data_IF_890869467097
#
_entry.id   IF_890869467097
#
_cell.length_a   1.000
_cell.length_b   1.000
_cell.length_c   1.000
_cell.angle_alpha   90.00
_cell.angle_beta   90.00
_cell.angle_gamma   90.00
#
_symmetry.space_group_name_H-M   'P 1'
#
loop_
_entity.id
_entity.type
_entity.pdbx_description
1 polymer ?
#
# COMPACT_ATOMS: atom_id res chain seq x y z
N UNK A 1 10.91 -2.03 24.81
CA UNK A 1 9.75 -0.52 24.23
C UNK A 1 8.61 -0.61 23.17
N UNK A 2 7.36 -0.86 24.09
CA UNK A 2 5.98 -1.28 23.39
C UNK A 2 5.31 0.16 22.44
N UNK A 3 6.14 -0.31 20.82
CA UNK A 3 6.09 0.39 20.00
C UNK A 3 4.97 0.91 19.44
N UNK A 4 3.62 0.28 20.04
CA UNK A 4 2.19 0.44 19.73
C UNK A 4 1.82 1.89 21.08
N UNK A 5 2.41 1.98 22.13
CA UNK A 5 2.16 2.90 23.41
C UNK A 5 2.79 4.22 23.19
N UNK A 6 3.84 4.35 22.78
CA UNK A 6 5.14 5.82 22.98
C UNK A 6 5.25 6.00 21.38
N UNK A 7 4.96 7.59 21.47
CA UNK A 7 5.92 7.76 20.14
C UNK A 7 7.22 8.02 20.09
N UNK A 8 8.06 7.65 19.07
CA UNK A 8 9.69 6.97 18.67
C UNK A 8 9.97 8.66 17.88
N UNK A 9 11.16 9.24 18.13
CA UNK A 9 12.02 10.18 17.99
C UNK A 9 12.29 10.21 16.36
N UNK A 10 12.39 11.10 15.31
CA UNK A 10 12.32 10.79 14.38
C UNK A 10 13.95 10.52 13.99
N UNK A 11 13.83 9.63 13.14
CA UNK A 11 15.18 9.10 12.94
C UNK A 11 16.35 9.69 11.60
N UNK A 12 15.46 10.09 11.01
CA UNK A 12 15.89 10.50 9.51
C UNK A 12 17.55 11.57 9.56
N UNK A 13 17.73 12.35 8.39
CA UNK A 13 18.57 13.80 8.73
C UNK A 13 17.81 14.78 7.85
N UNK A 14 18.20 15.80 7.84
CA UNK A 14 17.21 17.20 7.56
C UNK A 14 17.50 17.53 6.08
N UNK A 15 17.83 16.76 5.40
CA UNK A 15 17.88 16.82 4.36
C UNK A 15 16.50 16.62 3.40
N UNK A 16 15.76 17.05 2.25
CA UNK A 16 14.55 17.28 1.65
C UNK A 16 13.80 16.00 1.78
N UNK A 17 14.98 14.93 0.78
CA UNK A 17 15.00 13.54 0.38
C UNK A 17 14.16 12.69 1.70
N UNK A 18 14.90 12.95 3.07
CA UNK A 18 14.40 12.19 3.89
C UNK A 18 12.90 12.96 4.80
N UNK A 19 12.54 14.20 4.86
CA UNK A 19 11.60 14.81 5.96
C UNK A 19 10.66 14.94 4.40
N UNK A 20 10.47 15.15 3.23
CA UNK A 20 9.86 14.68 2.38
C UNK A 20 9.33 13.12 2.44
N UNK A 21 9.44 12.87 2.84
CA UNK A 21 8.70 11.27 3.08
C UNK A 21 7.70 10.73 3.44
N UNK A 22 7.12 11.78 4.01
CA UNK A 22 6.05 11.77 5.21
C UNK A 22 5.91 13.31 5.54
N UNK A 23 4.68 13.78 5.57
CA UNK A 23 3.77 14.89 5.87
C UNK A 23 2.79 14.56 6.97
N UNK A 24 2.48 15.09 8.21
CA UNK A 24 2.15 15.15 9.44
C UNK A 24 1.91 16.77 9.94
N UNK A 25 0.05 16.93 9.92
CA UNK A 25 -0.15 18.24 10.24
C UNK A 25 0.27 18.49 11.63
N UNK A 26 0.62 17.94 12.72
CA UNK A 26 0.74 18.38 14.08
C UNK A 26 2.73 18.42 14.51
N UNK A 27 3.20 17.97 13.20
CA UNK A 27 4.43 18.07 13.59
C UNK A 27 5.12 19.15 12.66
N UNK A 28 6.64 19.49 13.32
CA UNK A 28 7.46 20.23 11.97
C UNK A 28 7.73 19.46 10.90
N UNK A 29 7.45 20.04 9.98
CA UNK A 29 7.75 19.04 8.47
C UNK A 29 9.53 18.48 8.45
N UNK A 30 10.08 19.77 8.78
CA UNK A 30 11.62 19.30 8.83
C UNK A 30 12.21 17.95 10.11
N UNK A 31 11.50 18.47 11.22
CA UNK A 31 12.54 17.67 12.41
C UNK A 31 11.42 16.74 13.23
N UNK A 32 10.23 16.85 12.60
CA UNK A 32 9.37 15.97 13.18
C UNK A 32 9.18 15.80 14.31
N UNK A 33 9.21 16.73 15.35
CA UNK A 33 9.22 17.04 16.69
C UNK A 33 7.54 18.01 16.53
N UNK A 34 6.94 17.52 17.60
CA UNK A 34 5.41 17.76 18.14
C UNK A 34 5.73 19.36 18.21
N UNK A 35 4.22 20.04 17.71
CA UNK A 35 4.46 21.94 17.63
C UNK A 35 3.95 21.70 18.87
N UNK A 36 3.33 21.19 19.29
CA UNK A 36 2.52 21.36 21.24
C UNK A 36 3.38 22.19 21.93
N UNK A 37 4.72 21.86 21.85
CA UNK A 37 5.35 22.11 22.75
C UNK A 37 6.48 23.04 22.71
N UNK A 38 6.48 23.15 21.20
CA UNK A 38 6.90 24.33 21.06
C UNK A 38 6.71 25.71 20.08
N UNK A 39 6.91 26.66 20.06
CA UNK A 39 5.96 28.08 19.59
C UNK A 39 5.63 27.79 17.74
N UNK A 40 5.07 26.76 17.72
CA UNK A 40 4.86 26.97 16.28
C UNK A 40 4.09 27.76 15.61
N UNK A 41 5.05 27.73 14.15
CA UNK A 41 4.71 28.64 13.04
C UNK A 41 4.48 27.89 12.08
N UNK A 42 2.78 27.66 12.32
CA UNK A 42 2.18 27.22 10.61
C UNK A 42 2.04 28.37 9.90
N UNK A 43 2.27 27.77 8.69
CA UNK A 43 2.34 28.62 7.65
C UNK A 43 1.36 29.45 6.94
N UNK A 44 1.30 30.52 7.10
CA UNK A 44 0.46 31.68 7.19
C UNK A 44 -0.23 32.29 6.29
N UNK A 45 -0.34 31.55 4.80
CA UNK A 45 -0.45 31.38 3.54
C UNK A 45 -1.51 30.85 3.30
N UNK A 46 -1.04 29.40 3.66
CA UNK A 46 -1.80 27.83 3.72
C UNK A 46 -2.78 27.41 4.40
N UNK A 47 -1.88 27.62 5.90
CA UNK A 47 -2.31 26.98 6.90
C UNK A 47 -2.18 25.48 6.93
N UNK A 48 -1.80 24.92 6.38
CA UNK A 48 -1.83 23.35 6.10
C UNK A 48 -0.46 22.44 6.60
N UNK A 49 0.48 23.54 6.32
CA UNK A 49 1.92 23.16 7.21
C UNK A 49 2.65 23.88 8.32
N UNK A 50 2.90 22.28 9.56
CA UNK A 50 3.96 23.59 10.60
C UNK A 50 5.38 23.25 10.59
N UNK A 51 5.83 24.57 11.65
CA UNK A 51 7.14 24.42 11.90
C UNK A 51 7.56 24.74 13.11
N UNK A 52 8.58 24.31 13.40
CA UNK A 52 9.01 24.82 14.93
C UNK A 52 9.88 25.78 15.06
N UNK A 53 10.12 26.40 13.98
CA UNK A 53 10.94 27.68 14.08
C UNK A 53 11.24 28.03 12.58
N UNK A 54 11.40 29.76 12.39
CA UNK A 54 11.57 30.40 11.49
C UNK A 54 12.36 29.22 10.08
N UNK A 55 14.00 28.83 11.03
CA UNK A 55 14.84 28.17 10.30
C UNK A 55 14.17 27.25 9.47
N UNK A 56 13.58 26.14 9.66
CA UNK A 56 12.99 25.01 9.32
C UNK A 56 11.91 25.44 8.23
N UNK A 57 11.35 26.80 8.62
CA UNK A 57 10.17 27.17 7.56
C UNK A 57 11.39 27.62 6.46
N UNK A 58 12.46 28.31 6.50
CA UNK A 58 13.04 28.75 5.39
C UNK A 58 14.03 27.77 4.76
N UNK A 59 14.12 26.74 5.74
CA UNK A 59 14.75 25.47 4.74
C UNK A 59 13.82 25.11 4.24
N UNK A 60 12.71 24.37 4.14
CA UNK A 60 11.56 23.71 3.42
C UNK A 60 10.90 24.94 2.13
N UNK A 61 11.26 26.13 2.58
CA UNK A 61 10.55 26.82 1.33
C UNK A 61 11.12 27.00 0.26
N UNK A 62 12.08 26.28 -0.77
CA UNK A 62 12.07 26.44 -2.03
C UNK A 62 11.14 24.98 -2.44
N UNK A 63 11.20 23.81 -1.45
CA UNK A 63 10.30 22.93 -1.82
C UNK A 63 8.02 22.88 -1.72
N UNK A 64 8.68 24.17 -1.07
CA UNK A 64 6.89 24.31 -0.82
C UNK A 64 6.40 25.73 -1.44
N UNK A 65 6.89 25.96 -1.80
CA UNK A 65 6.65 27.68 -2.23
C UNK A 65 5.40 27.65 -3.37
N UNK A 66 5.77 26.34 -4.12
CA UNK A 66 4.52 26.29 -5.34
C UNK A 66 3.32 25.99 -5.06
N UNK A 67 3.12 24.64 -4.46
CA UNK A 67 1.71 24.29 -3.51
C UNK A 67 1.26 25.29 -2.76
N UNK A 68 2.10 25.82 -2.52
CA UNK A 68 1.65 26.76 -1.23
C UNK A 68 1.00 27.94 -2.01
N UNK A 69 1.58 28.44 -3.27
CA UNK A 69 0.91 29.41 -3.83
C UNK A 69 -0.49 28.89 -4.06
N UNK A 70 -0.71 27.66 -4.55
CA UNK A 70 -1.65 27.40 -5.36
C UNK A 70 -2.73 27.14 -4.09
N UNK A 71 -2.27 26.61 -2.89
CA UNK A 71 -3.39 26.20 -2.00
C UNK A 71 -3.94 27.83 -1.28
N UNK A 72 -3.33 28.81 -1.45
CA UNK A 72 -3.35 30.31 -0.90
C UNK A 72 -4.48 30.52 -1.89
N UNK A 73 -4.60 30.69 -2.98
CA UNK A 73 -5.25 31.26 -4.37
C UNK A 73 -6.53 30.14 -3.82
N UNK A 74 -6.67 28.73 -3.89
CA UNK A 74 -7.88 28.48 -3.76
C UNK A 74 -8.63 28.74 -2.22
N UNK A 75 -7.85 29.18 -1.63
CA UNK A 75 -8.19 29.52 0.01
C UNK A 75 -9.00 30.91 -0.22
N UNK A 76 -8.24 31.91 -1.02
CA UNK A 76 -8.92 33.46 -1.30
C UNK A 76 -10.18 33.28 -2.01
N UNK A 77 -10.35 32.19 -2.96
CA UNK A 77 -11.27 32.01 -3.52
C UNK A 77 -12.65 31.36 -2.93
N UNK A 78 -12.25 30.69 -1.79
CA UNK A 78 -13.31 29.85 -0.60
C UNK A 78 -13.00 29.98 0.36
N UNK A 79 -12.78 31.51 0.74
CA UNK A 79 -12.88 31.91 2.30
C UNK A 79 -13.63 31.15 3.40
N UNK A 80 -14.78 30.25 2.82
CA UNK A 80 -15.49 29.75 3.93
C UNK A 80 -14.81 28.09 4.38
N UNK A 81 -14.15 27.86 3.28
CA UNK A 81 -13.36 26.24 2.85
C UNK A 81 -13.08 25.75 4.23
N UNK A 82 -12.43 26.67 5.30
CA UNK A 82 -11.88 25.55 6.66
C UNK A 82 -12.37 25.75 7.53
N UNK A 83 -13.97 27.07 7.46
CA UNK A 83 -14.47 26.61 9.00
C UNK A 83 -15.94 26.30 8.67
N UNK A 84 -16.14 25.38 7.26
CA UNK A 84 -17.39 25.12 6.93
C UNK A 84 -17.40 23.35 7.58
N UNK A 85 -18.77 23.20 8.59
CA UNK A 85 -18.63 21.49 8.85
C UNK A 85 -19.64 20.59 7.59
N UNK A 86 -19.48 19.58 7.67
CA UNK A 86 -19.94 18.67 6.60
C UNK A 86 -20.14 17.84 6.92
N UNK A 87 -21.06 16.67 6.43
CA UNK A 87 -20.86 15.51 6.27
C UNK A 87 -19.50 14.52 5.86
N UNK A 88 -19.85 13.75 5.70
CA UNK A 88 -18.05 12.76 5.33
C UNK A 88 -18.16 12.64 3.43
N UNK A 89 -19.62 12.47 3.20
CA UNK A 89 -19.89 12.42 1.75
C UNK A 89 -19.42 13.90 1.07
N UNK A 90 -20.51 15.12 1.82
CA UNK A 90 -19.61 16.52 1.29
C UNK A 90 -18.28 16.72 1.43
N UNK A 91 -17.69 16.24 2.73
CA UNK A 91 -16.22 16.36 2.77
C UNK A 91 -15.58 16.06 1.65
N UNK A 92 -15.46 14.43 1.54
CA UNK A 92 -14.58 13.91 0.27
C UNK A 92 -14.82 14.34 -1.12
N UNK A 93 -16.22 14.97 -1.36
CA UNK A 93 -16.02 15.28 -2.80
C UNK A 93 -15.81 16.62 -2.67
N UNK A 94 -15.92 17.80 -1.84
CA UNK A 94 -15.17 19.08 -1.98
C UNK A 94 -13.64 18.96 -1.24
N UNK A 95 -12.92 17.66 -0.81
CA UNK A 95 -11.45 17.56 -0.76
C UNK A 95 -11.03 17.12 -2.47
N UNK A 96 -11.82 15.96 -2.88
CA UNK A 96 -11.63 16.30 -4.43
C UNK A 96 -11.64 17.37 -5.21
N UNK A 97 -12.54 17.92 -4.59
CA UNK A 97 -12.67 19.57 -5.83
C UNK A 97 -10.97 20.58 -5.30
N UNK A 98 -11.22 20.80 -4.59
CA UNK A 98 -9.93 21.45 -3.82
C UNK A 98 -8.65 20.68 -4.28
N UNK A 99 -8.68 19.15 -4.09
CA UNK A 99 -7.51 18.53 -4.51
C UNK A 99 -7.17 19.03 -6.01
N UNK A 100 -8.17 18.92 -7.02
CA UNK A 100 -8.51 18.90 -8.32
C UNK A 100 -7.66 20.47 -8.88
N UNK A 101 -8.30 21.44 -7.89
CA UNK A 101 -7.99 22.65 -8.51
C UNK A 101 -6.90 23.24 -7.69
N UNK A 102 -6.31 22.68 -6.75
CA UNK A 102 -4.67 23.12 -6.33
C UNK A 102 -3.85 22.17 -7.74
N UNK A 103 -4.04 20.94 -7.90
CA UNK A 103 -3.64 20.10 -9.10
C UNK A 103 -3.29 20.83 -10.03
N UNK A 104 -4.30 21.44 -11.12
CA UNK A 104 -4.62 22.41 -12.03
C UNK A 104 -3.31 23.89 -11.89
N UNK A 105 -3.29 24.26 -10.96
CA UNK A 105 -3.27 25.64 -10.74
C UNK A 105 -1.10 25.28 -10.40
N UNK A 106 -0.77 23.85 -9.71
CA UNK A 106 0.67 23.39 -9.63
C UNK A 106 1.37 23.32 -10.94
N UNK A 107 0.34 22.53 -12.43
CA UNK A 107 1.09 22.27 -13.03
C UNK A 107 1.75 21.17 -12.96
N UNK A 108 2.05 20.72 -12.27
CA UNK A 108 3.30 19.65 -12.09
C UNK A 108 2.90 18.62 -11.42
N UNK A 109 3.54 17.39 -11.11
CA UNK A 109 3.04 16.24 -10.70
C UNK A 109 3.39 16.62 -9.15
N UNK A 110 2.45 16.29 -8.09
CA UNK A 110 2.69 16.82 -7.01
C UNK A 110 3.62 15.58 -6.16
N UNK A 111 4.45 15.76 -5.38
CA UNK A 111 5.41 15.31 -4.52
C UNK A 111 4.50 14.23 -3.41
N UNK A 112 4.71 13.46 -2.66
CA UNK A 112 4.04 12.35 -1.74
C UNK A 112 3.47 13.39 -0.64
N UNK A 113 4.30 14.24 -0.06
CA UNK A 113 4.26 14.64 1.51
C UNK A 113 3.02 16.41 0.62
N UNK A 114 2.89 16.14 -0.49
CA UNK A 114 2.06 17.27 -1.31
C UNK A 114 0.64 16.77 -1.08
N UNK A 115 0.39 15.69 -2.00
CA UNK A 115 -0.72 14.78 -1.64
C UNK A 115 -0.81 14.51 -0.15
N UNK A 116 -0.57 13.99 0.75
CA UNK A 116 -0.59 13.85 2.20
C UNK A 116 -1.11 15.09 2.40
N UNK A 117 -0.15 16.47 2.36
CA UNK A 117 -1.34 17.02 3.01
C UNK A 117 -2.49 17.38 2.79
N UNK A 118 -3.78 16.98 1.96
CA UNK A 118 -4.75 17.11 1.75
C UNK A 118 -5.44 16.10 2.69
N UNK A 119 -4.73 14.32 2.30
CA UNK A 119 -5.13 13.04 2.94
C UNK A 119 -5.24 13.04 4.44
N UNK A 120 -4.14 14.26 4.60
CA UNK A 120 -3.68 13.99 6.43
C UNK A 120 -4.23 15.53 7.12
N UNK A 121 -4.79 16.42 6.10
CA UNK A 121 -5.28 17.35 6.37
C UNK A 121 -6.20 17.71 8.11
N UNK A 122 -5.90 18.63 8.50
CA UNK A 122 -6.01 18.84 10.10
C UNK A 122 -7.81 19.05 9.65
N UNK A 123 -8.51 18.08 10.91
CA UNK A 123 -10.18 18.17 10.68
C UNK A 123 -10.74 17.83 11.82
N UNK A 124 -11.73 17.98 12.59
CA UNK A 124 -12.43 17.54 13.43
C UNK A 124 -12.80 16.11 12.88
N UNK A 125 -12.81 15.17 13.61
CA UNK A 125 -13.04 14.12 13.35
C UNK A 125 -14.45 13.52 13.49
N UNK A 126 -15.31 14.49 14.03
CA UNK A 126 -16.91 14.70 13.63
C UNK A 126 -17.13 15.21 12.72
N UNK A 127 -17.21 16.66 13.13
CA UNK A 127 -17.85 17.84 12.03
C UNK A 127 -16.80 18.35 10.91
N UNK A 128 -15.52 18.00 10.43
CA UNK A 128 -14.91 17.86 9.76
C UNK A 128 -14.01 19.44 9.56
N UNK A 129 -15.37 20.33 10.41
CA UNK A 129 -13.99 21.49 10.31
C UNK A 129 -12.42 22.33 10.69
N UNK A 130 -11.75 23.06 10.10
CA UNK A 130 -10.21 22.42 10.02
C UNK A 130 -9.94 23.53 10.78
N UNK A 131 -10.54 24.56 11.77
CA UNK A 131 -10.05 25.65 12.48
C UNK A 131 -10.03 25.49 13.82
N UNK A 132 -10.03 25.83 15.02
CA UNK A 132 -10.04 25.92 16.50
C UNK A 132 -10.08 24.42 16.92
N UNK A 133 -9.38 23.10 16.37
CA UNK A 133 -8.72 22.48 16.17
C UNK A 133 -7.92 21.81 17.96
N UNK A 134 -8.18 20.68 18.46
CA UNK A 134 -7.14 20.08 19.57
C UNK A 134 -7.14 18.86 18.72
N UNK A 135 -5.67 18.64 19.47
CA UNK A 135 -4.97 16.90 18.93
C UNK A 135 -5.34 15.78 19.94
N UNK A 136 -5.11 14.74 19.98
CA UNK A 136 -5.12 13.59 20.81
C UNK A 136 -3.83 13.35 21.18
N UNK A 137 -3.94 13.94 22.50
CA UNK A 137 -2.07 13.87 22.72
C UNK A 137 -1.11 12.42 23.01
N UNK A 138 -1.85 11.19 22.48
CA UNK A 138 -1.29 10.33 22.32
C UNK A 138 -0.81 10.00 20.88
N UNK A 139 -1.74 10.26 20.10
CA UNK A 139 -1.47 9.66 18.91
C UNK A 139 -1.02 11.01 18.10
N UNK A 140 -1.63 11.67 18.30
CA UNK A 140 -1.14 12.99 17.95
C UNK A 140 -2.40 13.12 16.10
N UNK A 141 -2.35 12.05 15.95
CA UNK A 141 -3.26 12.00 14.67
C UNK A 141 -4.56 12.20 13.91
N UNK A 142 -5.22 12.37 15.00
CA UNK A 142 -6.25 12.81 15.32
C UNK A 142 -6.90 14.34 15.70
N UNK A 143 -7.81 15.02 14.99
CA UNK A 143 -8.08 15.91 15.71
C UNK A 143 -9.53 16.44 16.29
N UNK A 144 -9.95 17.33 17.27
CA UNK A 144 -11.26 17.39 17.27
C UNK A 144 -11.64 18.77 17.41
N UNK A 145 -12.90 19.62 17.62
CA UNK A 145 -13.03 20.95 18.18
C UNK A 145 -13.64 20.62 19.64
N UNK A 146 -13.77 22.03 20.07
CA UNK A 146 -14.09 22.02 21.07
C UNK A 146 -15.26 21.19 21.53
N UNK A 147 -16.43 21.73 21.07
CA UNK A 147 -17.91 21.46 21.02
C UNK A 147 -17.72 20.05 20.82
N UNK A 148 -16.77 18.75 20.22
CA UNK A 148 -17.17 17.79 19.43
C UNK A 148 -16.26 16.44 21.04
N UNK A 149 -15.73 17.45 22.01
CA UNK A 149 -15.10 16.85 22.84
C UNK A 149 -15.13 15.58 23.61
N UNK A 150 -16.24 15.60 24.01
CA UNK A 150 -17.22 14.54 24.66
C UNK A 150 -17.24 13.41 23.68
N UNK A 151 -17.75 13.64 22.92
CA UNK A 151 -18.31 12.26 21.64
C UNK A 151 -16.68 12.26 20.99
N UNK A 152 -15.88 12.83 21.26
CA UNK A 152 -13.78 12.57 20.53
C UNK A 152 -13.88 11.37 21.73
N UNK A 153 -14.28 11.76 22.42
CA UNK A 153 -13.69 10.78 23.72
C UNK A 153 -14.19 9.13 23.81
N UNK A 154 -15.42 9.08 23.48
CA UNK A 154 -16.33 8.03 23.17
C UNK A 154 -16.08 7.17 21.98
N UNK A 155 -15.77 8.18 20.52
CA UNK A 155 -15.29 7.31 19.57
C UNK A 155 -14.32 7.23 19.56
N UNK A 156 -12.89 7.77 19.70
CA UNK A 156 -11.46 7.47 19.83
C UNK A 156 -11.10 6.49 20.91
N UNK A 157 -11.53 5.49 20.51
CA UNK A 157 -10.75 4.46 21.92
C UNK A 157 -9.27 3.73 21.87
N UNK A 158 -8.75 3.36 22.91
CA UNK A 158 -7.42 3.26 22.84
C UNK A 158 -7.02 2.44 22.04
N UNK A 159 -7.81 1.39 21.89
CA UNK A 159 -7.08 0.59 20.66
C UNK A 159 -7.24 1.53 18.86
N UNK A 160 -7.68 2.13 18.95
CA UNK A 160 -7.67 2.90 17.57
C UNK A 160 -6.25 3.90 17.83
N UNK A 161 -6.16 4.53 18.74
CA UNK A 161 -5.51 5.27 19.23
C UNK A 161 -3.98 4.60 19.58
N UNK A 162 -4.00 3.53 19.92
CA UNK A 162 -2.12 2.53 19.52
C UNK A 162 -2.29 1.98 18.35
N UNK A 163 -3.02 1.96 17.17
CA UNK A 163 -2.86 1.44 15.83
C UNK A 163 -2.49 2.88 15.31
N UNK A 164 -2.98 4.17 15.03
CA UNK A 164 -2.43 5.07 14.37
C UNK A 164 -0.90 5.78 15.61
N UNK A 165 -0.62 5.18 16.98
CA UNK A 165 0.96 5.29 17.50
C UNK A 165 1.52 4.72 16.39
N UNK A 166 1.34 3.02 16.07
CA UNK A 166 2.00 2.16 15.32
C UNK A 166 2.24 2.61 14.19
N UNK A 167 1.47 3.08 12.78
CA UNK A 167 1.31 3.82 11.65
C UNK A 167 2.18 4.87 12.21
N UNK A 168 2.20 5.72 12.65
CA UNK A 168 3.13 7.02 13.09
C UNK A 168 4.84 6.16 13.13
N UNK A 169 4.60 5.78 14.39
CA UNK A 169 6.07 5.30 14.19
C UNK A 169 7.07 4.74 13.15
N UNK A 170 6.04 3.45 12.43
CA UNK A 170 6.91 2.74 11.44
C UNK A 170 7.11 4.01 10.43
N UNK A 171 5.92 5.41 9.75
CA UNK A 171 6.50 6.37 9.24
C UNK A 171 7.98 7.18 9.62
N UNK A 172 8.08 6.98 10.76
CA UNK A 172 9.00 7.66 11.39
C UNK A 172 10.03 7.39 11.44
N UNK A 173 10.42 6.03 11.69
CA UNK A 173 11.63 4.89 11.44
C UNK A 173 12.25 5.42 10.22
N UNK A 174 11.80 6.05 9.18
CA UNK A 174 13.03 6.01 7.77
C UNK A 174 13.15 4.82 7.87
N UNK A 175 13.14 3.84 7.94
CA UNK A 175 13.47 2.32 7.22
C UNK A 175 12.42 2.63 6.40
N UNK A 176 12.79 2.02 4.99
CA UNK A 176 12.51 1.37 3.51
C UNK A 176 13.31 0.28 3.22
N UNK A 177 12.79 -0.65 2.58
CA UNK A 177 12.95 -1.70 2.05
C UNK A 177 14.13 -1.82 1.52
N UNK A 178 14.55 -0.59 0.81
CA UNK A 178 15.55 0.11 -0.36
C UNK A 178 16.95 0.83 0.55
N UNK A 179 16.57 0.99 1.79
CA UNK A 179 17.86 1.69 2.08
C UNK A 179 18.76 1.33 3.21
N UNK A 180 18.25 -0.17 3.79
CA UNK A 180 19.32 -0.44 4.83
C UNK A 180 19.84 -2.10 4.34
N UNK A 181 21.57 -1.83 3.78
CA UNK A 181 22.19 -2.54 3.39
C UNK A 181 21.80 -4.03 3.95
N UNK A 182 21.58 -5.27 3.15
CA UNK A 182 22.15 -6.51 3.59
C UNK A 182 22.22 -7.88 4.30
N UNK A 183 21.54 -7.75 5.27
CA UNK A 183 21.27 -7.96 6.87
C UNK A 183 20.08 -8.69 6.91
N UNK A 184 20.48 -9.97 7.23
CA UNK A 184 19.02 -11.48 7.87
C UNK A 184 18.37 -11.38 6.58
N UNK A 185 17.84 -10.76 5.64
CA UNK A 185 16.29 -10.96 5.07
C UNK A 185 16.63 -12.07 3.71
N UNK A 186 17.32 -12.61 3.68
CA UNK A 186 17.46 -13.71 2.46
C UNK A 186 16.46 -14.99 3.27
N UNK A 187 16.02 -15.91 2.70
CA UNK A 187 15.06 -16.71 2.79
C UNK A 187 15.93 -18.32 3.33
N UNK A 188 17.13 -17.75 3.67
CA UNK A 188 18.67 -18.91 4.18
C UNK A 188 17.94 -20.24 4.71
N UNK A 189 17.18 -19.25 6.10
CA UNK A 189 16.75 -19.87 7.26
C UNK A 189 15.18 -20.71 6.55
N UNK A 190 14.88 -20.60 5.64
CA UNK A 190 13.60 -20.80 5.01
C UNK A 190 13.50 -21.90 3.69
N UNK A 191 12.77 -22.94 3.70
CA UNK A 191 12.11 -23.63 5.27
C UNK A 191 13.16 -23.95 5.70
N UNK A 192 13.06 -24.24 7.18
CA UNK A 192 14.28 -25.09 8.02
C UNK A 192 14.03 -26.66 7.60
N UNK A 193 14.86 -27.73 8.14
CA UNK A 193 14.45 -28.69 8.06
C UNK A 193 13.79 -29.62 8.94
N UNK A 194 13.32 -28.89 9.71
CA UNK A 194 11.89 -29.20 10.91
C UNK A 194 10.61 -28.71 10.22
N UNK A 195 10.83 -28.08 8.54
CA UNK A 195 9.38 -27.08 8.06
C UNK A 195 8.73 -26.88 9.61
N UNK A 196 9.00 -25.84 10.36
CA UNK A 196 8.03 -25.25 11.39
C UNK A 196 6.87 -24.18 10.74
N UNK A 197 5.41 -25.11 11.29
CA UNK A 197 4.25 -25.49 10.88
C UNK A 197 4.17 -23.45 10.99
N UNK A 198 3.43 -22.52 9.64
CA UNK A 198 3.04 -21.35 10.15
C UNK A 198 1.82 -21.31 8.84
N UNK A 199 0.80 -20.93 10.02
CA UNK A 199 -0.87 -20.95 9.22
C UNK A 199 -0.95 -19.20 8.81
N UNK A 200 -0.36 -18.64 9.48
CA UNK A 200 -1.16 -16.89 9.50
C UNK A 200 0.76 -15.83 9.72
N UNK A 201 0.72 -14.81 9.37
CA UNK A 201 1.72 -13.79 8.92
C UNK A 201 2.40 -13.91 10.46
N UNK A 202 1.84 -13.48 11.45
CA UNK A 202 2.34 -13.35 12.75
C UNK A 202 3.06 -14.63 13.45
N UNK A 203 2.71 -15.76 12.95
CA UNK A 203 3.68 -16.80 13.44
C UNK A 203 4.83 -17.41 12.16
N UNK A 204 4.61 -16.97 11.28
CA UNK A 204 5.58 -16.78 10.00
C UNK A 204 6.72 -15.60 10.20
N UNK A 205 6.44 -14.80 11.13
CA UNK A 205 7.52 -13.60 11.13
C UNK A 205 8.33 -14.27 12.66
N UNK A 206 7.12 -14.47 13.74
CA UNK A 206 7.93 -15.03 15.24
C UNK A 206 8.78 -16.46 14.57
N UNK A 207 8.62 -17.60 13.78
CA UNK A 207 9.29 -18.45 13.50
C UNK A 207 10.61 -18.27 12.66
N UNK A 208 10.52 -17.39 11.47
CA UNK A 208 11.06 -17.23 10.74
C UNK A 208 12.18 -15.71 10.43
N UNK A 209 11.89 -14.90 11.19
CA UNK A 209 12.41 -13.82 10.81
C UNK A 209 12.84 -13.21 12.06
N UNK A 210 11.95 -13.24 13.36
CA UNK A 210 13.02 -13.10 15.08
C UNK A 210 13.25 -13.84 15.41
N UNK A 211 14.54 -13.36 15.99
CA UNK A 211 15.24 -14.00 16.72
C UNK A 211 14.87 -14.17 18.56
N UNK A 212 13.97 -13.20 18.85
CA UNK A 212 13.53 -13.16 20.09
C UNK A 212 11.67 -13.43 19.82
N UNK A 213 11.34 -14.75 19.81
CA UNK A 213 9.72 -15.04 19.40
C UNK A 213 9.25 -14.08 20.14
N UNK A 214 7.87 -13.64 19.79
CA UNK A 214 6.86 -12.67 20.28
C UNK A 214 7.43 -11.12 20.64
N UNK A 215 8.65 -10.51 20.10
CA UNK A 215 8.85 -9.31 20.99
C UNK A 215 8.91 -8.58 19.45
N UNK A 216 7.99 -7.60 19.16
CA UNK A 216 7.81 -7.15 17.96
C UNK A 216 8.02 -5.93 17.71
N UNK A 217 8.78 -5.37 16.99
CA UNK A 217 9.85 -4.31 16.38
C UNK A 217 9.36 -3.72 14.82
N UNK A 218 10.21 -2.30 14.64
CA UNK A 218 9.52 -1.47 13.49
C UNK A 218 9.79 -2.46 12.63
N UNK A 219 11.10 -2.77 12.13
CA UNK A 219 11.18 -4.16 11.27
C UNK A 219 9.91 -4.81 10.75
N UNK A 220 9.66 -5.83 11.71
CA UNK A 220 8.92 -6.84 12.09
C UNK A 220 7.56 -6.53 10.95
N UNK A 221 7.13 -5.88 11.69
CA UNK A 221 5.66 -4.99 10.98
C UNK A 221 6.78 -4.76 9.45
N UNK A 222 7.40 -4.07 8.74
CA UNK A 222 7.75 -3.53 7.85
C UNK A 222 7.71 -4.95 6.90
N UNK A 223 8.58 -5.96 7.64
CA UNK A 223 8.78 -7.29 6.54
C UNK A 223 7.66 -8.15 6.31
N UNK A 224 6.26 -8.15 7.31
CA UNK A 224 5.07 -8.53 6.85
C UNK A 224 4.40 -8.03 5.69
N UNK A 225 5.10 -6.72 5.02
CA UNK A 225 4.27 -6.02 4.33
C UNK A 225 5.31 -6.44 3.16
N UNK A 226 6.46 -6.60 3.27
CA UNK A 226 7.01 -7.00 2.05
C UNK A 226 6.54 -8.55 1.16
N UNK A 227 6.60 -9.49 2.66
CA UNK A 227 6.49 -11.10 2.62
C UNK A 227 4.87 -10.93 1.85
N UNK A 228 4.03 -10.04 2.01
CA UNK A 228 2.61 -10.49 2.04
C UNK A 228 2.15 -11.05 0.38
N UNK A 229 2.38 -10.01 -0.32
CA UNK A 229 2.54 -10.37 -1.58
C UNK A 229 2.02 -11.90 -2.27
N UNK A 230 3.67 -12.57 -2.13
CA UNK A 230 3.89 -13.83 -2.70
C UNK A 230 3.45 -15.09 -1.29
N UNK A 231 3.40 -14.40 -0.36
CA UNK A 231 2.35 -15.32 0.44
C UNK A 231 1.26 -15.28 0.74
N UNK A 232 -0.03 -14.18 0.40
CA UNK A 232 -1.19 -14.22 -0.16
C UNK A 232 -1.04 -14.66 -1.87
N UNK A 233 -0.55 -15.40 -2.76
CA UNK A 233 -0.50 -16.27 -3.44
C UNK A 233 0.04 -17.41 -3.09
N UNK A 234 0.57 -17.65 -2.59
CA UNK A 234 1.11 -18.89 -1.72
C UNK A 234 -0.65 -19.35 -1.09
N UNK A 235 -1.07 -19.00 -0.32
CA UNK A 235 -2.02 -19.10 0.39
C UNK A 235 -3.97 -19.04 -0.09
N UNK A 236 -4.06 -18.33 -1.16
CA UNK A 236 -5.00 -17.74 -2.14
C UNK A 236 -4.64 -19.03 -3.18
N UNK A 237 -3.65 -19.41 -3.67
CA UNK A 237 -3.58 -20.89 -4.59
C UNK A 237 -3.88 -22.17 -3.77
N UNK A 238 -3.48 -22.37 -2.63
CA UNK A 238 -3.88 -23.69 -2.04
C UNK A 238 -4.90 -23.90 -1.52
N UNK A 239 -5.94 -22.62 -0.99
CA UNK A 239 -7.60 -22.55 -0.70
C UNK A 239 -8.44 -22.88 -1.93
N UNK A 240 -7.77 -22.28 -3.02
CA UNK A 240 -8.63 -22.14 -4.20
C UNK A 240 -8.35 -23.60 -5.25
N UNK A 241 -7.56 -24.49 -4.60
CA UNK A 241 -6.99 -26.05 -4.85
C UNK A 241 -6.58 -25.98 -6.56
N UNK A 242 -6.02 -25.22 -6.54
CA UNK A 242 -4.68 -24.88 -7.74
C UNK A 242 -3.38 -24.88 -7.66
N UNK A 243 -2.89 -25.06 -6.29
CA UNK A 243 -1.67 -25.32 -6.26
C UNK A 243 -1.01 -26.30 -7.17
N UNK A 244 -1.38 -26.85 -7.76
CA UNK A 244 -1.24 -27.97 -8.97
C UNK A 244 -0.82 -27.23 -10.26
N UNK A 245 -1.27 -25.66 -10.48
CA UNK A 245 -0.62 -25.23 -11.49
C UNK A 245 0.74 -24.54 -11.46
N UNK A 246 1.02 -24.44 -10.20
CA UNK A 246 2.18 -24.12 -9.62
C UNK A 246 3.68 -24.95 -9.44
N UNK A 247 2.81 -26.02 -9.00
CA UNK A 247 3.54 -27.32 -8.58
C UNK A 247 4.20 -28.44 -9.39
N UNK A 248 3.31 -28.48 -10.86
CA UNK A 248 3.87 -29.13 -11.96
C UNK A 248 5.00 -28.59 -12.61
N UNK A 249 4.94 -27.63 -12.58
CA UNK A 249 6.08 -26.67 -13.53
C UNK A 249 7.22 -26.37 -12.89
N UNK A 250 8.20 -27.32 -13.70
CA UNK A 250 9.69 -26.31 -13.86
C UNK A 250 9.87 -24.96 -14.16
N UNK A 251 8.83 -24.57 -15.28
CA UNK A 251 8.77 -22.74 -15.29
C UNK A 251 7.57 -22.09 -15.10
N UNK A 252 7.63 -21.01 -13.95
CA UNK A 252 6.74 -20.57 -13.31
C UNK A 252 6.41 -19.15 -14.23
N UNK A 253 5.64 -18.35 -14.62
CA UNK A 253 5.61 -17.00 -15.37
C UNK A 253 4.02 -16.58 -14.89
N UNK A 254 4.48 -15.64 -13.71
CA UNK A 254 3.43 -14.84 -12.93
C UNK A 254 3.34 -13.41 -13.32
N UNK A 255 2.29 -12.68 -13.77
CA UNK A 255 2.12 -11.26 -14.31
C UNK A 255 1.36 -10.49 -13.05
N UNK A 256 2.28 -9.83 -12.53
CA UNK A 256 1.66 -8.57 -11.88
C UNK A 256 1.16 -7.40 -12.52
N UNK A 257 -0.09 -7.12 -12.37
CA UNK A 257 -0.68 -5.79 -13.52
C UNK A 257 -0.73 -5.40 -12.40
N UNK A 258 -1.00 -3.63 -12.90
CA UNK A 258 -1.19 -2.42 -12.36
C UNK A 258 0.20 -2.24 -11.09
N UNK A 259 1.03 -3.00 -11.39
CA UNK A 259 2.45 -2.70 -10.76
C UNK A 259 2.63 -1.48 -10.15
N UNK A 260 2.68 -1.08 -9.27
CA UNK A 260 3.85 0.13 -8.71
C UNK A 260 4.98 0.07 -8.06
N UNK A 261 5.65 1.22 -7.99
CA UNK A 261 7.15 1.06 -6.87
C UNK A 261 6.85 0.20 -5.58
N UNK A 262 5.89 0.04 -5.23
CA UNK A 262 5.61 -0.70 -4.25
C UNK A 262 5.87 -2.39 -4.37
N UNK A 263 5.49 -2.88 -5.00
CA UNK A 263 5.46 -4.01 -6.07
C UNK A 263 7.10 -4.69 -6.49
N UNK A 264 7.51 -3.03 -6.92
CA UNK A 264 8.82 -2.87 -7.51
C UNK A 264 10.37 -3.82 -6.70
N UNK A 265 9.70 -2.81 -5.52
CA UNK A 265 10.48 -2.37 -3.85
C UNK A 265 10.35 -4.10 -3.17
N UNK A 266 9.37 -4.77 -3.17
CA UNK A 266 9.01 -6.27 -2.58
C UNK A 266 9.21 -7.21 -3.71
N UNK A 267 9.75 -7.25 -4.80
CA UNK A 267 10.29 -8.13 -5.92
C UNK A 267 11.43 -9.26 -5.12
N UNK A 268 12.61 -9.01 -4.74
CA UNK A 268 13.25 -9.95 -3.96
C UNK A 268 12.68 -10.58 -3.15
N UNK A 269 11.15 -10.80 -2.54
CA UNK A 269 10.23 -11.38 -1.82
C UNK A 269 9.86 -12.63 -2.28
N UNK A 270 9.53 -12.29 -3.95
CA UNK A 270 8.94 -13.73 -4.86
C UNK A 270 9.81 -14.80 -4.45
N UNK A 271 10.90 -14.56 -3.78
CA UNK A 271 12.18 -15.91 -3.89
C UNK A 271 11.62 -17.03 -2.73
N UNK A 272 10.28 -16.48 -1.84
CA UNK A 272 9.54 -17.34 -1.11
C UNK A 272 9.02 -18.62 -1.97
N UNK A 273 8.76 -18.65 -2.99
CA UNK A 273 7.98 -18.89 -4.02
C UNK A 273 8.41 -20.15 -4.31
N UNK A 274 10.11 -20.04 -5.00
CA UNK A 274 11.25 -21.04 -4.83
C UNK A 274 11.32 -22.02 -3.91
N UNK A 275 10.63 -21.59 -2.88
CA UNK A 275 11.17 -22.70 -1.33
C UNK A 275 10.02 -23.04 -1.23
N UNK A 276 9.00 -22.45 -1.44
CA UNK A 276 7.42 -22.98 -1.18
C UNK A 276 6.96 -24.54 -2.15
N UNK A 277 7.55 -24.17 -3.50
CA UNK A 277 6.92 -24.53 -4.38
C UNK A 277 7.83 -25.57 -4.89
N UNK A 278 8.69 -26.29 -4.53
CA UNK A 278 10.03 -26.98 -4.78
C UNK A 278 9.88 -27.54 -6.17
N UNK A 279 8.82 -27.91 -6.87
CA UNK A 279 9.54 -28.13 -8.29
C UNK A 279 9.76 -27.29 -9.22
N UNK A 280 9.44 -25.73 -8.95
CA UNK A 280 9.48 -24.38 -9.66
C UNK A 280 11.44 -24.42 -9.63
N UNK A 281 11.74 -24.81 -10.90
CA UNK A 281 13.13 -24.31 -11.08
C UNK A 281 13.27 -22.89 -11.86
N UNK A 282 12.42 -22.16 -12.60
CA UNK A 282 12.62 -21.19 -13.16
C UNK A 282 11.53 -20.01 -12.89
N UNK A 283 11.74 -19.55 -11.67
CA UNK A 283 10.15 -18.23 -11.57
C UNK A 283 10.84 -16.82 -12.49
N UNK A 284 9.40 -16.51 -13.34
CA UNK A 284 9.34 -15.40 -14.18
C UNK A 284 8.05 -14.63 -13.07
N UNK A 285 8.51 -13.52 -12.94
CA UNK A 285 8.00 -12.11 -12.39
C UNK A 285 7.90 -10.81 -13.04
N UNK A 286 6.63 -10.79 -13.64
CA UNK A 286 6.51 -10.05 -14.55
C UNK A 286 5.78 -8.53 -13.91
N UNK A 287 6.16 -7.33 -13.84
CA UNK A 287 5.40 -6.53 -13.33
C UNK A 287 5.36 -5.51 -14.28
N UNK A 288 3.62 -4.89 -14.59
CA UNK A 288 3.08 -4.77 -15.47
C UNK A 288 2.51 -3.33 -14.85
N UNK A 289 3.07 -2.27 -15.08
CA UNK A 289 2.63 -0.93 -14.74
C UNK A 289 3.04 0.46 -15.33
N UNK A 290 2.28 1.59 -15.43
CA UNK A 290 2.59 2.81 -16.60
C UNK A 290 3.58 3.26 -15.51
N UNK A 291 3.84 3.72 -14.07
CA UNK A 291 4.94 4.39 -13.05
C UNK A 291 6.13 3.53 -13.28
N UNK A 292 6.27 2.31 -13.58
CA UNK A 292 7.31 1.46 -13.53
C UNK A 292 8.64 2.16 -14.40
N UNK A 293 9.69 1.80 -13.86
CA UNK A 293 10.71 1.81 -15.17
C UNK A 293 11.29 0.09 -15.83
N UNK A 294 11.74 0.90 -17.46
CA UNK A 294 11.86 -1.09 -17.91
C UNK A 294 13.41 -1.48 -17.45
N UNK A 295 12.96 -2.27 -16.64
CA UNK A 295 13.83 -3.31 -16.16
C UNK A 295 13.98 -4.61 -16.69
N UNK A 296 15.24 -5.60 -16.90
CA UNK A 296 14.91 -6.87 -17.14
C UNK A 296 16.15 -7.81 -16.79
N UNK A 297 16.14 -8.33 -15.66
CA UNK A 297 17.18 -8.85 -15.34
C UNK A 297 17.06 -10.28 -14.16
N UNK A 298 17.83 -10.96 -13.77
CA UNK A 298 18.05 -12.15 -12.69
C UNK A 298 18.57 -11.80 -11.36
N UNK A 299 17.25 -11.86 -10.53
CA UNK A 299 17.43 -11.66 -9.08
C UNK A 299 18.30 -12.30 -8.28
N UNK A 300 19.12 -12.04 -8.00
CA UNK A 300 19.78 -12.69 -6.88
C UNK A 300 19.28 -13.42 -5.69
N UNK A 301 19.28 -14.48 -5.56
CA UNK A 301 18.75 -15.98 -4.77
C UNK A 301 19.33 -16.47 -3.63
N UNK A 302 18.92 -16.85 -2.72
CA UNK A 302 19.89 -17.39 -1.59
C UNK A 302 20.48 -18.80 -1.86
N UNK A 303 21.57 -18.45 -1.55
CA UNK A 303 22.36 -20.08 -1.40
C UNK A 303 21.98 -21.16 -1.40
N UNK A 304 21.03 -21.31 -0.79
CA UNK A 304 19.75 -22.88 -0.84
C UNK A 304 19.39 -22.83 -2.54
N UNK A 305 18.66 -21.72 -2.78
CA UNK A 305 18.11 -21.91 -4.30
C UNK A 305 18.54 -22.33 -5.50
N UNK A 306 20.25 -20.71 -5.24
CA UNK A 306 21.57 -21.57 -6.12
C UNK A 306 21.40 -23.03 -6.10
N UNK A 307 22.50 -23.45 -4.62
CA UNK A 307 22.58 -24.84 -5.01
C UNK A 307 21.62 -25.97 -5.48
N UNK A 308 20.04 -25.96 -5.29
CA UNK A 308 19.29 -26.29 -6.09
C UNK A 308 18.96 -26.02 -7.63
N UNK A 309 20.11 -25.11 -7.95
CA UNK A 309 20.01 -24.59 -9.23
C UNK A 309 18.80 -24.18 -10.01
N UNK A 310 18.09 -22.78 -8.98
CA UNK A 310 16.82 -22.04 -9.18
C UNK A 310 17.28 -21.09 -9.97
N UNK A 311 16.44 -20.32 -10.64
CA UNK A 311 16.37 -18.65 -11.31
C UNK A 311 15.26 -18.37 -10.90
N UNK A 312 15.32 -16.81 -10.51
CA UNK A 312 14.41 -15.83 -10.44
C UNK A 312 14.85 -14.88 -11.57
N UNK A 313 14.14 -14.79 -12.59
CA UNK A 313 13.56 -14.06 -13.38
C UNK A 313 12.58 -12.31 -13.16
N UNK A 314 13.18 -11.71 -13.45
CA UNK A 314 12.36 -10.97 -13.52
C UNK A 314 11.95 -9.68 -14.48
N UNK A 315 11.04 -9.33 -15.19
CA UNK A 315 10.44 -7.74 -16.23
C UNK A 315 9.61 -6.97 -15.46
N UNK A 316 9.99 -5.91 -15.60
CA UNK A 316 9.28 -4.62 -15.34
C UNK A 316 9.34 -4.13 -16.42
N UNK A 317 7.78 -3.52 -16.92
CA UNK A 317 7.34 -2.72 -18.31
C UNK A 317 6.36 -1.91 -17.74
N UNK A 318 7.33 -0.59 -18.11
CA UNK A 318 6.49 0.44 -18.05
C UNK A 318 5.55 1.14 -19.04
N UNK A 319 4.56 -0.02 -19.69
CA UNK A 319 3.70 0.14 -19.66
C UNK A 319 1.77 -0.54 -19.58
N UNK A 320 1.06 -0.27 -20.50
CA UNK A 320 -0.41 -0.99 -20.17
C UNK A 320 -0.27 -2.58 -20.41
N UNK A 321 -1.11 -3.41 -19.98
CA UNK A 321 -1.16 -4.70 -19.93
C UNK A 321 -1.41 -5.10 -21.37
N UNK A 322 -2.20 -3.98 -22.27
CA UNK A 322 -2.44 -4.59 -23.50
C UNK A 322 -1.73 -4.45 -24.52
N UNK A 323 -0.62 -3.32 -24.09
CA UNK A 323 0.60 -3.22 -24.64
C UNK A 323 1.71 -4.46 -24.77
N UNK A 324 1.78 -4.84 -23.39
CA UNK A 324 2.85 -5.46 -23.32
C UNK A 324 2.23 -6.97 -23.70
N UNK A 325 1.13 -7.68 -24.00
CA UNK A 325 0.61 -8.61 -24.72
C UNK A 325 0.46 -8.21 -26.35
N UNK A 326 1.03 -7.31 -26.71
CA UNK A 326 1.72 -6.95 -28.19
C UNK A 326 2.66 -7.17 -28.01
N UNK A 327 3.91 -7.02 -27.16
CA UNK A 327 5.23 -6.86 -27.06
C UNK A 327 5.98 -8.39 -27.57
N UNK A 328 7.09 -8.30 -28.50
CA UNK A 328 7.17 -9.48 -28.55
C UNK A 328 8.47 -10.07 -27.38
N UNK A 329 8.45 -9.35 -26.38
CA UNK A 329 9.10 -10.43 -25.57
C UNK A 329 8.10 -11.12 -24.19
N UNK A 330 6.35 -10.94 -24.85
CA UNK A 330 5.35 -11.50 -24.19
C UNK A 330 5.43 -12.85 -24.11
N UNK A 331 5.91 -13.03 -22.39
CA UNK A 331 5.23 -14.61 -21.92
C UNK A 331 3.92 -14.82 -21.24
N UNK A 332 3.32 -15.82 -21.89
CA UNK A 332 2.20 -16.06 -21.74
C UNK A 332 2.18 -16.43 -20.35
N UNK A 333 1.29 -15.70 -18.87
CA UNK A 333 1.22 -16.22 -17.65
C UNK A 333 0.68 -17.61 -17.26
N UNK A 334 1.05 -18.11 -16.07
CA UNK A 334 0.33 -18.95 -15.33
C UNK A 334 -0.19 -18.59 -14.61
N UNK A 335 -0.39 -17.45 -13.97
CA UNK A 335 -1.12 -16.96 -13.21
C UNK A 335 -0.82 -15.39 -12.97
N UNK A 336 -1.86 -14.44 -13.26
CA UNK A 336 -1.99 -13.14 -13.11
C UNK A 336 -2.37 -12.58 -11.68
N UNK A 337 -1.75 -11.65 -11.20
CA UNK A 337 -1.99 -10.79 -9.94
C UNK A 337 -2.50 -9.71 -9.88
N UNK A 338 -3.44 -9.09 -9.31
CA UNK A 338 -4.03 -8.08 -8.98
C UNK A 338 -3.85 -7.08 -7.22
N UNK A 339 -3.21 -6.51 -7.02
CA UNK A 339 -3.00 -5.87 -5.55
C UNK A 339 -3.53 -5.24 -5.50
N UNK A 340 -4.31 -4.62 -4.27
CA UNK A 340 -5.14 -3.41 -3.87
C UNK A 340 -5.92 -3.02 -4.77
N UNK A 341 -6.57 -4.01 -5.22
CA UNK A 341 -7.44 -3.17 -6.44
C UNK A 341 -9.10 -2.59 -5.98
N UNK A 342 -9.15 -1.77 -6.49
CA UNK A 342 -9.21 -0.77 -6.01
C UNK A 342 -10.45 0.24 -7.71
N UNK A 343 -11.79 0.14 -7.79
CA UNK A 343 -12.14 1.28 -8.93
C UNK A 343 -11.07 2.09 -9.18
N UNK A 344 -10.66 1.64 -10.78
CA UNK A 344 -9.75 2.84 -11.38
C UNK A 344 -10.21 3.07 -12.74
N UNK A 345 -9.62 3.91 -13.24
CA UNK A 345 -10.11 4.13 -14.62
C UNK A 345 -9.25 2.97 -15.66
N UNK A 346 -9.90 2.37 -16.72
CA UNK A 346 -9.41 1.48 -17.70
C UNK A 346 -9.57 -0.15 -16.86
N UNK A 347 -10.39 -0.35 -15.75
CA UNK A 347 -10.45 -1.43 -15.12
C UNK A 347 -11.09 -2.59 -16.17
N UNK A 348 -12.38 -2.30 -16.99
CA UNK A 348 -12.74 -2.85 -17.85
C UNK A 348 -11.63 -3.76 -18.94
N UNK A 349 -11.28 -2.67 -19.35
CA UNK A 349 -9.80 -2.88 -20.28
C UNK A 349 -8.54 -4.10 -19.77
N UNK A 350 -8.66 -3.90 -18.23
CA UNK A 350 -8.00 -5.10 -17.86
C UNK A 350 -8.38 -6.27 -17.80
N UNK A 351 -9.84 -6.53 -17.32
CA UNK A 351 -10.70 -7.13 -16.90
C UNK A 351 -10.46 -8.43 -18.50
N UNK A 352 -11.15 -7.58 -19.34
CA UNK A 352 -11.04 -8.13 -21.09
C UNK A 352 -10.04 -8.91 -20.91
N UNK A 353 -8.47 -8.10 -20.95
CA UNK A 353 -7.37 -8.56 -21.18
C UNK A 353 -7.02 -10.13 -20.41
N UNK A 354 -7.30 -9.77 -18.97
CA UNK A 354 -7.46 -11.22 -18.21
C UNK A 354 -8.08 -12.06 -18.95
N UNK A 355 -9.12 -11.81 -18.96
CA UNK A 355 -10.24 -13.16 -19.63
C UNK A 355 -9.53 -13.57 -20.54
N UNK A 356 -8.93 -13.26 -21.76
CA UNK A 356 -7.79 -13.37 -23.06
C UNK A 356 -6.93 -14.90 -22.62
N UNK A 357 -6.17 -14.67 -21.19
CA UNK A 357 -5.16 -15.30 -20.77
C UNK A 357 -5.51 -16.42 -20.61
N UNK A 358 -6.38 -17.01 -20.35
CA UNK A 358 -7.09 -18.13 -19.51
C UNK A 358 -6.30 -18.88 -18.94
N UNK A 359 -5.77 -18.12 -17.63
CA UNK A 359 -5.21 -18.56 -16.90
C UNK A 359 -5.90 -18.17 -15.13
N UNK A 360 -5.62 -18.78 -14.54
CA UNK A 360 -6.14 -18.08 -12.94
C UNK A 360 -5.92 -16.58 -12.42
N UNK A 361 -6.43 -16.10 -12.26
CA UNK A 361 -6.28 -14.51 -11.61
C UNK A 361 -6.67 -14.24 -9.67
N UNK A 362 -5.70 -13.69 -9.51
CA UNK A 362 -5.60 -13.66 -8.26
C UNK A 362 -5.83 -12.06 -7.58
N UNK A 363 -6.68 -11.43 -6.89
CA UNK A 363 -6.92 -10.28 -6.52
C UNK A 363 -6.70 -10.11 -5.23
N UNK A 364 -6.15 -9.15 -4.86
CA UNK A 364 -6.18 -8.61 -3.30
C UNK A 364 -6.80 -7.28 -3.05
N UNK A 365 -7.34 -7.38 -2.09
CA UNK A 365 -8.41 -5.64 -1.37
C UNK A 365 -7.92 -5.78 -0.02
N UNK A 366 -8.00 -4.12 0.52
CA UNK A 366 -7.73 -3.96 1.29
C UNK A 366 -8.93 -3.86 2.23
N UNK A 367 -10.29 -3.83 2.13
CA UNK A 367 -11.10 -3.68 2.75
C UNK A 367 -12.23 -5.01 2.63
N UNK A 368 -13.19 -5.27 3.84
CA UNK A 368 -13.90 -6.53 3.67
C UNK A 368 -15.06 -6.48 2.36
N UNK A 369 -15.97 -5.02 2.99
CA UNK A 369 -16.78 -4.62 2.84
C UNK A 369 -16.93 -4.45 0.82
N UNK A 370 -15.98 -4.21 0.72
CA UNK A 370 -15.60 -3.46 -0.72
C UNK A 370 -15.40 -5.35 -1.43
N UNK A 371 -15.85 -6.44 -1.31
CA UNK A 371 -15.27 -7.54 -1.89
C UNK A 371 -16.32 -7.81 -2.89
N UNK A 372 -17.72 -7.82 -2.31
CA UNK A 372 -18.97 -7.93 -3.09
C UNK A 372 -19.19 -7.34 -4.27
N UNK A 373 -18.71 -5.81 -4.18
CA UNK A 373 -18.98 -4.79 -5.05
C UNK A 373 -17.59 -5.30 -6.47
N UNK A 374 -16.85 -5.23 -5.67
CA UNK A 374 -15.43 -5.85 -6.87
C UNK A 374 -16.10 -6.45 -7.66
N UNK A 375 -16.51 -7.81 -7.23
CA UNK A 375 -16.99 -9.21 -7.83
C UNK A 375 -18.39 -8.68 -8.72
N UNK A 376 -19.08 -7.34 -8.56
CA UNK A 376 -20.47 -7.23 -8.65
C UNK A 376 -19.80 -6.30 -10.30
N UNK A 377 -18.73 -5.27 -9.94
CA UNK A 377 -17.91 -4.91 -11.12
C UNK A 377 -17.33 -5.50 -12.23
N UNK A 378 -17.13 -7.09 -11.44
CA UNK A 378 -16.33 -7.81 -12.79
C UNK A 378 -16.90 -8.39 -13.11
N UNK A 379 -18.63 -9.16 -12.69
CA UNK A 379 -19.20 -9.27 -13.33
C UNK A 379 -20.49 -8.55 -14.71
N UNK A 380 -20.63 -7.23 -14.11
CA UNK A 380 -21.17 -6.42 -15.30
C UNK A 380 -20.42 -5.95 -16.44
N UNK A 381 -18.66 -6.45 -16.63
CA UNK A 381 -18.25 -6.28 -17.55
C UNK A 381 -17.97 -7.39 -18.54
N UNK A 382 -17.98 -8.58 -17.88
CA UNK A 382 -17.12 -10.21 -18.26
C UNK A 382 -18.19 -10.97 -18.00
N UNK A 383 -19.83 -10.47 -17.43
CA UNK A 383 -20.71 -11.20 -17.56
C UNK A 383 -21.00 -11.97 -16.09
N UNK A 384 -22.51 -12.22 -15.53
CA UNK A 384 -22.57 -12.68 -14.11
C UNK A 384 -22.05 -14.21 -14.30
N UNK A 385 -21.82 -14.89 -14.71
CA UNK A 385 -21.24 -16.50 -14.82
C UNK A 385 -19.86 -16.32 -14.69
N UNK A 386 -19.18 -15.30 -14.18
CA UNK A 386 -17.56 -15.37 -13.75
C UNK A 386 -17.85 -15.16 -12.14
N UNK A 387 -17.41 -16.11 -11.70
CA UNK A 387 -17.61 -16.40 -10.58
C UNK A 387 -16.39 -16.56 -9.56
N UNK A 388 -15.84 -16.31 -8.59
CA UNK A 388 -14.94 -16.32 -7.98
C UNK A 388 -14.82 -17.38 -7.28
N UNK A 389 -13.81 -18.48 -7.42
CA UNK A 389 -13.60 -20.08 -6.49
C UNK A 389 -13.66 -19.42 -4.97
N UNK A 390 -12.48 -18.48 -4.66
CA UNK A 390 -12.37 -18.29 -3.45
C UNK A 390 -12.63 -16.87 -3.18
N UNK A 391 -13.34 -16.28 -2.48
CA UNK A 391 -13.46 -14.65 -1.52
C UNK A 391 -13.46 -14.75 0.22
N UNK A 392 -12.01 -14.95 0.58
CA UNK A 392 -11.68 -15.34 1.95
C UNK A 392 -10.85 -13.69 2.39
N UNK A 393 -10.80 -13.86 3.93
CA UNK A 393 -9.61 -13.28 4.27
C UNK A 393 -8.44 -13.75 4.04
N UNK A 394 -7.25 -12.97 3.80
CA UNK A 394 -6.16 -13.57 3.90
C UNK A 394 -5.36 -13.60 5.26
N UNK A 395 -5.07 -14.76 5.45
CA UNK A 395 -4.03 -15.15 7.04
C UNK A 395 -2.80 -14.60 6.77
N UNK A 396 -2.05 -14.25 5.34
CA UNK A 396 -1.15 -13.50 5.20
C UNK A 396 -1.47 -11.94 4.74
N UNK A 397 -1.90 -11.47 4.86
CA UNK A 397 -1.95 -10.15 5.31
C UNK A 397 -0.50 -9.28 5.69
N UNK A 398 -0.47 -8.15 5.04
CA UNK A 398 0.49 -7.36 5.74
C UNK A 398 -0.45 -7.12 7.07
N UNK A 399 0.49 -6.59 8.08
CA UNK A 399 0.50 -6.28 9.45
C UNK A 399 1.27 -5.04 10.01
N UNK A 400 1.57 -4.34 8.85
CA UNK A 400 1.55 -2.77 8.71
C UNK A 400 0.73 -2.13 8.09
N UNK A 401 0.22 -1.45 9.41
CA UNK A 401 -0.90 -0.25 9.04
C UNK A 401 -0.56 0.53 8.32
N UNK A 402 -1.46 0.63 7.25
CA UNK A 402 -1.59 1.73 6.87
C UNK A 402 -2.35 2.95 6.53
N UNK A 403 -2.41 4.50 6.87
CA UNK A 403 -3.78 5.35 6.81
C UNK A 403 -4.23 5.86 5.58
N UNK A 404 -5.62 5.82 5.82
CA UNK A 404 -6.35 6.94 4.92
C UNK A 404 -7.46 7.94 5.15
N UNK A 405 -7.69 8.48 5.03
CA UNK A 405 -8.16 9.92 5.73
C UNK A 405 -9.16 9.58 7.11
N UNK A 406 -9.42 8.96 7.01
CA UNK A 406 -10.21 8.31 8.35
C UNK A 406 -10.23 7.06 9.08
N UNK A 407 -9.13 6.31 8.24
CA UNK A 407 -9.36 4.80 8.82
C UNK A 407 -8.00 4.13 8.23
N UNK A 408 -7.20 3.31 9.34
CA UNK A 408 -6.30 1.95 9.47
C UNK A 408 -7.03 0.98 8.47
N UNK A 409 -5.71 0.89 7.14
CA UNK A 409 -6.01 -0.31 6.76
C UNK A 409 -5.04 -1.37 6.33
N UNK A 410 -5.14 -2.45 5.93
CA UNK A 410 -3.82 -3.12 6.25
C UNK A 410 -3.91 -3.90 4.15
N UNK A 411 -2.79 -3.55 3.82
CA UNK A 411 -2.43 -4.41 2.53
C UNK A 411 -2.62 -6.04 2.27
N UNK A 412 -3.18 -6.12 1.36
CA UNK A 412 -3.73 -7.54 1.16
C UNK A 412 -4.66 -8.38 2.08
N UNK A 413 -5.14 -7.71 2.45
CA UNK A 413 -6.14 -8.17 3.42
C UNK A 413 -7.34 -9.17 3.88
N UNK A 414 -7.80 -9.20 2.12
CA UNK A 414 -8.65 -10.25 1.61
C UNK A 414 -8.24 -11.11 0.05
N UNK A 415 -8.52 -11.70 -0.09
CA UNK A 415 -8.01 -12.48 -1.07
C UNK A 415 -9.05 -12.89 -2.36
N UNK A 416 -9.27 -12.69 -3.27
CA UNK A 416 -10.42 -13.09 -4.38
C UNK A 416 -9.38 -13.93 -5.54
N UNK A 417 -10.20 -15.63 -5.68
CA UNK A 417 -9.14 -16.32 -6.97
C UNK A 417 -10.39 -16.61 -7.54
N UNK A 418 -10.17 -16.55 -8.95
CA UNK A 418 -10.99 -16.97 -10.12
C UNK A 418 -9.75 -17.96 -11.19
N UNK A 419 -10.56 -18.97 -10.99
CA UNK A 419 -9.64 -20.00 -12.03
C UNK A 419 -9.50 -19.76 -13.25
N UNK A 420 -10.54 -19.01 -13.91
CA UNK A 420 -10.64 -18.48 -15.32
C UNK A 420 -11.85 -17.38 -15.25
N UNK A 421 -11.12 -16.29 -15.77
CA UNK A 421 -12.35 -15.08 -15.84
C UNK A 421 -13.32 -15.70 -17.02
N UNK A 422 -13.35 -16.90 -17.52
CA UNK A 422 -14.37 -16.58 -18.88
C UNK A 422 -15.43 -17.28 -18.57
N UNK A 423 -15.95 -16.87 -19.19
CA UNK A 423 -18.55 -17.20 -19.24
C UNK A 423 -18.42 -18.80 -19.62
N UNK A 424 -19.09 -19.16 -19.01
CA UNK A 424 -19.51 -20.83 -18.87
C UNK A 424 -20.38 -20.77 -20.43
N UNK A 425 -21.19 -19.83 -20.71
CA UNK A 425 -21.83 -19.32 -21.77
C UNK A 425 -21.39 -19.49 -23.60
N UNK A 426 -19.98 -18.80 -24.03
CA UNK A 426 -19.40 -19.15 -24.24
C UNK A 426 -19.13 -19.93 -25.53
N UNK A 427 -18.94 -21.61 -24.65
CA UNK A 427 -18.87 -22.44 -25.10
C UNK A 427 -19.32 -23.25 -26.59
N UNK A 428 -21.19 -22.82 -25.88
CA UNK A 428 -22.13 -23.00 -27.12
C UNK A 428 -22.57 -22.75 -28.45
N UNK A 429 -21.43 -21.61 -28.56
CA UNK A 429 -21.64 -20.96 -30.00
C UNK A 429 -20.42 -21.51 -31.08
N UNK A 430 -19.69 -22.34 -30.69
CA UNK A 430 -18.54 -22.58 -31.63
C UNK A 430 -18.65 -24.26 -32.20
N UNK A 431 -19.59 -25.10 -31.66
CA UNK A 431 -20.53 -26.09 -32.41
C UNK A 431 -21.51 -26.31 -33.16
N UNK A 432 -21.91 -25.09 -33.74
CA UNK A 432 -22.87 -25.31 -35.25
C UNK A 432 -22.10 -24.86 -36.45
#
# INVERSE_FOLDING_TARGET
MDITKTLLPYSGSWMSVHYNKIFHPNFCHICKKTTEIISSTTCDRCSSISYCSKDHKNLHFPQHREICIAIEKFLKNNPQYLTRRSTYDELLEAQGEFYLSVIQDLRRIPENYEKQMFTFAKLCFICHQQTGLYSCKKCLSIDYCLEHKEEFEQHHKQISCNLLILWLNLELSNVQYESTASLSLKFIKFPDNDMRPFDKMAKFIEEYVQDKKGVWNVLDYIYTDYVSGPLSVYYGMSQAELSDILLTRSISIIHIIKAEAVERNGLPAWEILLHLFPNIKVLIVVLVGTDLQFEFSTQEICPRCNYNKKKFIYECCCMLYSDYMANPMYGRADLIVGFQVFETVLWDEYLRIMQSQKCPVLLTIPIESTSLTEIAEIQKVLGRDVCPVINIKNKFRSLRPYRDLKYIYYRNSFVIVFKTLKNTTSVTESSS
#
